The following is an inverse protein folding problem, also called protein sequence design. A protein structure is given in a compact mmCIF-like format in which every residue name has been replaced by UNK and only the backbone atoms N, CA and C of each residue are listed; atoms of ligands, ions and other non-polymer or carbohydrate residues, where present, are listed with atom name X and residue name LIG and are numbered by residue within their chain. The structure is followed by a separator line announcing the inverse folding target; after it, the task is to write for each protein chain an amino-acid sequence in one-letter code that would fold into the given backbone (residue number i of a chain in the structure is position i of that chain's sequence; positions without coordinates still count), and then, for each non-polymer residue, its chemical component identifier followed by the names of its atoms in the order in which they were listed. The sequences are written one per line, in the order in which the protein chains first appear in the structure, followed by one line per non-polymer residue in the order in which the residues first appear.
data_IF_840888176213
#
_entry.id   IF_840888176213
#
_cell.length_a   1.000
_cell.length_b   1.000
_cell.length_c   1.000
_cell.angle_alpha   90.00
_cell.angle_beta   90.00
_cell.angle_gamma   90.00
#
_symmetry.space_group_name_H-M   'P 1'
#
loop_
_entity.id
_entity.type
_entity.pdbx_description
1 polymer ?
#
# COMPACT_ATOMS: atom_id res chain seq x y z
N UNK A 1 -14.55 -20.06 -13.84
CA UNK A 1 -15.17 -19.78 -11.96
C UNK A 1 -15.44 -18.11 -11.85
N UNK A 2 -15.69 -18.24 -10.77
CA UNK A 2 -15.89 -16.88 -10.17
C UNK A 2 -14.84 -16.81 -9.30
N UNK A 3 -13.73 -15.49 -9.33
CA UNK A 3 -12.51 -15.60 -8.91
C UNK A 3 -13.12 -14.29 -7.61
N UNK A 4 -12.21 -14.22 -6.65
CA UNK A 4 -12.65 -13.48 -5.47
C UNK A 4 -11.62 -11.86 -5.98
N UNK A 5 -12.71 -10.84 -5.32
CA UNK A 5 -12.51 -9.51 -5.87
C UNK A 5 -11.44 -8.85 -4.53
N UNK A 6 -10.14 -8.77 -4.54
CA UNK A 6 -9.66 -7.95 -3.59
C UNK A 6 -9.28 -6.37 -3.60
N UNK A 7 -8.81 -5.50 -2.88
CA UNK A 7 -9.59 -4.20 -2.48
C UNK A 7 -8.00 -3.90 -1.90
N UNK A 8 -7.30 -3.16 -2.16
CA UNK A 8 -5.97 -2.56 -1.53
C UNK A 8 -5.35 -1.40 -2.11
N UNK A 9 -4.32 -0.61 -0.87
CA UNK A 9 -3.70 0.36 -1.24
C UNK A 9 -2.01 -0.01 -0.96
N UNK A 10 -1.40 1.20 -1.78
CA UNK A 10 0.20 1.05 -1.79
C UNK A 10 0.24 2.48 -1.81
N UNK A 11 1.51 2.09 -0.93
CA UNK A 11 1.82 3.41 -0.31
C UNK A 11 3.57 4.48 -0.92
N UNK A 12 3.54 4.91 -1.78
CA UNK A 12 4.63 5.50 -2.10
C UNK A 12 5.30 6.48 -1.21
N UNK A 13 6.08 6.84 -0.22
CA UNK A 13 7.05 7.71 0.69
C UNK A 13 8.05 7.79 -0.12
N UNK A 14 8.51 9.22 -0.35
CA UNK A 14 9.69 9.70 -1.39
C UNK A 14 10.53 10.04 0.50
N UNK A 15 11.64 10.55 0.18
CA UNK A 15 12.53 11.26 0.69
C UNK A 15 13.11 12.43 0.16
N UNK A 16 13.99 13.42 1.15
CA UNK A 16 14.26 14.27 0.41
C UNK A 16 14.56 14.76 -0.90
N UNK A 17 15.37 13.67 -1.72
CA UNK A 17 16.07 13.29 -2.46
C UNK A 17 15.10 12.61 -3.44
N UNK A 18 14.15 12.73 -3.46
CA UNK A 18 12.98 11.99 -4.23
C UNK A 18 13.41 10.32 -4.26
N UNK A 19 14.10 10.00 -3.51
CA UNK A 19 13.94 8.13 -3.61
C UNK A 19 13.04 7.46 -2.75
N UNK A 20 12.62 6.65 -3.19
CA UNK A 20 11.25 5.78 -2.86
C UNK A 20 11.57 4.99 -1.71
N UNK A 21 11.36 4.58 -0.87
CA UNK A 21 10.76 3.45 0.67
C UNK A 21 10.27 2.60 -0.60
N UNK A 22 11.00 1.04 -0.62
CA UNK A 22 10.73 0.03 -0.60
C UNK A 22 11.06 -0.68 0.38
N UNK A 23 10.44 -1.89 0.54
CA UNK A 23 9.63 -2.88 1.54
C UNK A 23 10.34 -4.34 0.83
N UNK A 24 11.71 -5.05 1.61
CA UNK A 24 11.73 -6.01 0.74
C UNK A 24 10.79 -7.17 1.72
N UNK A 25 9.98 -8.32 1.12
CA UNK A 25 8.46 -8.97 1.29
C UNK A 25 9.46 -10.17 1.96
N UNK A 26 8.72 -10.50 3.31
CA UNK A 26 9.34 -11.73 3.86
C UNK A 26 8.24 -12.57 4.21
N UNK A 27 7.24 -12.19 3.01
CA UNK A 27 5.88 -13.21 3.04
C UNK A 27 5.80 -13.49 1.67
N UNK A 28 4.98 -14.61 1.10
CA UNK A 28 4.26 -15.30 0.11
C UNK A 28 3.21 -14.67 0.19
N UNK A 29 2.38 -14.13 -1.07
CA UNK A 29 2.97 -14.34 -2.02
C UNK A 29 4.14 -13.49 -2.64
N UNK A 30 5.65 -13.45 -3.13
CA UNK A 30 6.45 -12.76 -3.14
C UNK A 30 7.32 -12.38 -2.96
N UNK A 31 7.61 -13.71 -1.57
CA UNK A 31 8.98 -13.64 -0.71
C UNK A 31 10.16 -13.11 -1.62
N UNK A 32 11.05 -12.33 -1.32
CA UNK A 32 12.63 -12.08 -1.92
C UNK A 32 12.07 -10.75 -2.95
N UNK A 33 10.72 -10.79 -2.90
CA UNK A 33 10.62 -8.70 -3.94
C UNK A 33 10.37 -8.17 -3.19
N UNK A 34 10.74 -6.94 -3.80
CA UNK A 34 10.58 -5.06 -3.25
C UNK A 34 9.42 -4.90 -3.83
N UNK A 35 8.60 -4.53 -2.53
CA UNK A 35 7.01 -3.71 -2.91
C UNK A 35 7.31 -2.31 -1.83
N UNK A 36 6.39 -1.22 -2.59
CA UNK A 36 5.97 0.18 -2.02
C UNK A 36 5.10 -0.90 -0.55
N UNK A 37 5.19 -0.16 1.10
CA UNK A 37 4.21 0.30 2.04
C UNK A 37 2.82 -0.34 0.98
N UNK A 38 1.82 -1.54 1.94
CA UNK A 38 0.70 -1.29 1.83
C UNK A 38 0.00 -2.68 1.89
N UNK A 39 -1.37 -2.46 1.77
CA UNK A 39 -2.14 -3.64 1.92
C UNK A 39 -3.42 -3.70 1.71
N UNK A 40 -4.45 -4.56 2.23
CA UNK A 40 -5.37 -5.27 1.82
C UNK A 40 -6.61 -4.46 2.70
N UNK A 41 -7.76 -3.77 2.34
CA UNK A 41 -8.75 -3.17 3.03
C UNK A 41 -8.92 -4.40 3.63
N UNK A 42 -9.80 -4.09 5.32
CA UNK A 42 -10.60 -4.80 5.86
C UNK A 42 -11.92 -4.56 5.45
N UNK A 43 -12.38 -5.40 4.54
CA UNK A 43 -13.62 -5.16 3.67
C UNK A 43 -15.13 -5.29 4.43
N UNK A 44 -14.92 -6.39 5.16
CA UNK A 44 -16.01 -6.81 6.26
C UNK A 44 -16.18 -5.56 7.11
N UNK A 45 -15.62 -4.84 7.32
CA UNK A 45 -15.74 -3.91 8.51
C UNK A 45 -16.20 -2.19 7.21
N UNK A 46 -16.05 -2.74 6.15
CA UNK A 46 -16.19 -0.96 5.16
C UNK A 46 -14.64 -0.19 5.52
N UNK A 47 -13.76 -0.80 5.44
CA UNK A 47 -12.72 0.40 5.97
C UNK A 47 -12.43 0.86 4.64
N UNK A 48 -12.32 2.26 4.44
CA UNK A 48 -11.93 3.56 2.94
C UNK A 48 -9.99 3.07 2.97
N UNK A 49 -9.87 2.94 1.75
CA UNK A 49 -8.70 3.42 0.97
C UNK A 49 -8.06 3.97 2.28
N UNK A 50 -8.33 5.35 2.51
CA UNK A 50 -7.63 6.38 2.87
C UNK A 50 -7.50 5.50 4.44
N UNK A 51 -8.40 5.26 5.24
CA UNK A 51 -7.85 4.38 6.57
C UNK A 51 -6.70 3.20 5.92
N UNK A 52 -7.27 2.47 5.36
CA UNK A 52 -6.25 1.14 5.30
C UNK A 52 -4.87 1.82 4.71
N UNK A 53 -4.43 2.98 4.09
CA UNK A 53 -3.43 3.72 3.86
C UNK A 53 -2.62 4.06 5.44
N UNK A 54 -3.47 5.05 6.33
CA UNK A 54 -2.83 5.01 7.40
C UNK A 54 -2.69 4.19 8.76
N UNK A 55 -3.20 3.13 8.23
CA UNK A 55 -3.03 1.98 9.00
C UNK A 55 -2.19 0.86 9.17
N UNK A 56 -1.22 0.42 8.01
CA UNK A 56 -0.57 0.52 6.99
C UNK A 56 0.56 1.15 7.02
N UNK A 57 0.50 2.49 7.04
CA UNK A 57 2.10 3.26 7.37
C UNK A 57 2.40 2.97 8.99
N UNK A 58 1.68 2.85 9.80
CA UNK A 58 1.50 2.83 11.10
C UNK A 58 2.32 1.77 11.07
N UNK A 59 1.30 0.51 10.96
CA UNK A 59 1.83 -1.40 11.44
C UNK A 59 3.71 -1.54 10.39
N UNK A 60 3.37 -0.86 9.12
CA UNK A 60 5.00 -1.59 8.23
C UNK A 60 6.25 -0.44 8.39
N UNK A 61 5.70 0.91 8.94
CA UNK A 61 6.96 1.76 8.43
C UNK A 61 6.43 2.62 9.74
N UNK A 62 5.84 2.14 11.00
CA UNK A 62 5.91 3.41 12.13
C UNK A 62 5.55 4.80 12.01
N UNK A 63 5.22 4.71 10.51
CA UNK A 63 4.81 6.42 10.14
C UNK A 63 3.42 7.22 10.19
N UNK A 64 3.06 7.45 11.49
CA UNK A 64 2.05 8.06 11.92
C UNK A 64 1.38 9.60 10.95
N UNK A 65 0.51 9.08 9.68
CA UNK A 65 0.16 10.35 9.10
C UNK A 65 -1.62 10.14 8.89
N UNK A 66 -2.33 11.39 8.45
CA UNK A 66 -3.89 11.49 8.62
C UNK A 66 -4.07 11.26 6.96
N UNK A 67 -5.53 11.46 6.86
CA UNK A 67 -5.94 11.06 5.18
C UNK A 67 -5.60 12.35 4.35
N UNK A 68 -5.59 13.35 4.86
CA UNK A 68 -4.85 14.92 4.68
C UNK A 68 -3.67 14.77 3.87
N UNK A 69 -2.91 14.38 4.34
CA UNK A 69 -1.41 13.64 4.04
C UNK A 69 -1.06 13.19 2.69
N UNK A 70 -2.28 12.38 2.81
CA UNK A 70 -2.18 11.65 1.28
C UNK A 70 -3.07 12.00 -0.21
N UNK A 71 -2.07 11.35 -1.16
CA UNK A 71 -2.57 12.04 -2.31
C UNK A 71 -3.10 10.89 -3.04
N UNK A 72 -4.12 10.63 -3.96
CA UNK A 72 -4.43 9.70 -4.66
C UNK A 72 -4.01 9.85 -5.99
N UNK A 73 -3.30 8.86 -6.49
CA UNK A 73 -2.59 9.26 -7.94
C UNK A 73 -2.67 8.75 -8.98
N UNK A 74 -2.99 7.30 -8.14
CA UNK A 74 -3.78 6.20 -9.41
C UNK A 74 -4.25 5.27 -9.16
N UNK A 75 -5.44 4.79 -9.58
CA UNK A 75 -6.12 3.52 -9.62
C UNK A 75 -5.44 2.21 -10.51
N UNK A 76 -5.03 1.23 -9.90
CA UNK A 76 -4.80 0.08 -10.88
C UNK A 76 -6.14 -0.81 -10.60
N UNK A 77 -6.00 -1.80 -11.64
CA UNK A 77 -6.93 -2.93 -11.87
C UNK A 77 -6.37 -4.06 -12.23
N UNK A 78 -6.50 -5.81 -11.96
CA UNK A 78 -5.85 -6.32 -12.77
C UNK A 78 -7.42 -7.06 -12.56
N UNK A 79 -7.85 -7.82 -13.71
CA UNK A 79 -8.51 -9.36 -14.19
C UNK A 79 -8.09 -10.04 -14.49
N UNK A 80 -8.25 -10.86 -12.99
CA UNK A 80 -7.92 -12.48 -13.01
C UNK A 80 -6.26 -12.78 -12.84
N UNK A 81 -5.57 -12.15 -12.08
CA UNK A 81 -4.19 -11.88 -11.95
C UNK A 81 -3.79 -13.71 -11.51
N UNK A 82 -2.57 -14.00 -12.20
CA UNK A 82 -2.31 -15.77 -11.67
C UNK A 82 -3.32 -16.08 -12.24
N UNK A 83 -4.62 -16.04 -12.62
CA UNK A 83 -6.04 -16.88 -12.13
C UNK A 83 -6.30 -16.80 -10.87
N UNK A 84 -5.92 -16.13 -9.92
CA UNK A 84 -6.38 -16.62 -8.64
C UNK A 84 -7.53 -15.14 -8.17
N UNK A 85 -7.39 -14.06 -8.30
CA UNK A 85 -7.96 -12.93 -7.86
C UNK A 85 -8.11 -11.77 -8.69
N UNK A 86 -9.52 -11.21 -9.13
CA UNK A 86 -9.42 -9.54 -9.50
C UNK A 86 -8.80 -8.20 -8.16
N UNK A 87 -8.06 -7.57 -9.08
CA UNK A 87 -7.10 -6.81 -7.89
C UNK A 87 -8.09 -5.49 -8.45
N UNK A 88 -8.55 -4.33 -7.12
CA UNK A 88 -8.19 -3.08 -7.14
C UNK A 88 -7.33 -2.03 -5.96
N UNK A 89 -6.00 -1.38 -6.60
CA UNK A 89 -5.33 -1.21 -6.19
C UNK A 89 -5.53 0.46 -6.31
N UNK A 90 -5.81 1.12 -5.14
CA UNK A 90 -5.48 2.69 -4.68
C UNK A 90 -4.07 3.33 -4.54
N UNK A 91 -3.33 4.01 -5.23
CA UNK A 91 -1.90 4.32 -5.28
C UNK A 91 -1.76 5.50 -4.72
N UNK A 92 -1.55 5.75 -3.43
CA UNK A 92 -1.65 7.07 -2.91
C UNK A 92 0.18 7.12 -2.55
N UNK A 93 0.37 8.70 -2.96
CA UNK A 93 1.84 9.48 -2.82
C UNK A 93 1.16 10.04 -0.88
N UNK A 94 2.31 9.97 -0.42
CA UNK A 94 2.39 10.39 0.96
C UNK A 94 3.13 11.67 0.86
N UNK A 95 2.76 12.78 1.17
CA UNK A 95 2.94 14.08 0.86
C UNK A 95 4.35 14.36 1.92
N UNK A 96 4.22 14.15 3.06
CA UNK A 96 5.39 14.55 3.67
C UNK A 96 6.59 13.69 3.62
N UNK A 97 7.58 14.35 3.08
CA UNK A 97 8.69 13.38 2.79
C UNK A 97 10.00 13.01 4.08
N UNK A 98 9.75 11.30 3.94
CA UNK A 98 11.02 10.94 5.39
C UNK A 98 12.53 11.42 5.36
N UNK A 99 12.66 12.24 6.61
CA UNK A 99 13.58 12.51 6.66
C UNK A 99 14.74 11.49 7.50
N UNK A 100 13.67 10.50 7.88
CA UNK A 100 15.27 9.26 8.43
C UNK A 100 14.35 7.74 7.80
N UNK A 101 15.57 7.24 7.09
CA UNK A 101 15.01 5.39 6.74
C UNK A 101 14.00 5.09 8.59
N UNK A 102 12.88 4.62 7.85
CA UNK A 102 12.27 3.64 9.27
C UNK A 102 12.47 2.76 9.40
N UNK A 103 12.97 1.93 10.66
CA UNK A 103 12.80 0.69 11.18
C UNK A 103 12.01 -0.36 10.95
N UNK A 104 12.54 -1.23 10.20
CA UNK A 104 12.01 -2.27 10.00
C UNK A 104 11.11 -2.95 11.15
#
# INVERSE_FOLDING_TARGET
MALPYKIATLLYCFNERDEVLLLERTQEPNMGYWSPCGGKLHTEIGESPYACACREALEEIGLSIEPRDLHLTGIVSEHGYEGRAHWLMFLFEVKPRLKTLPKP
#
